data_IF_868426457838
#
_entry.id   IF_868426457838
#
_cell.length_a   1.000
_cell.length_b   1.000
_cell.length_c   1.000
_cell.angle_alpha   90.00
_cell.angle_beta   90.00
_cell.angle_gamma   90.00
#
_symmetry.space_group_name_H-M   'P 1'
#
loop_
_entity.id
_entity.type
_entity.pdbx_description
1 polymer ?
#
# COMPACT_ATOMS: atom_id res chain seq x y z
N UNK A 1 -83.40 27.79 -9.54
CA UNK A 1 -83.34 26.48 -9.85
C UNK A 1 -81.45 26.74 -10.16
N UNK A 2 -80.41 26.33 -9.41
CA UNK A 2 -79.07 26.10 -9.46
C UNK A 2 -77.90 27.10 -9.57
N UNK A 3 -77.00 27.23 -8.75
CA UNK A 3 -75.83 27.65 -8.40
C UNK A 3 -74.88 28.18 -9.61
N UNK A 4 -74.04 29.14 -9.40
CA UNK A 4 -72.35 29.10 -9.95
C UNK A 4 -71.50 30.16 -8.85
N UNK A 5 -71.21 28.91 -8.18
CA UNK A 5 -70.13 29.88 -7.51
C UNK A 5 -68.69 30.34 -8.13
N UNK A 6 -67.97 31.27 -7.28
CA UNK A 6 -66.71 31.91 -7.73
C UNK A 6 -66.02 30.91 -7.71
N UNK A 7 -64.67 31.40 -7.76
CA UNK A 7 -63.18 30.65 -7.75
C UNK A 7 -62.07 31.74 -7.72
N UNK A 8 -61.51 32.40 -6.82
CA UNK A 8 -60.34 32.93 -7.23
C UNK A 8 -58.81 31.85 -7.06
N UNK A 9 -58.49 31.52 -8.05
CA UNK A 9 -57.18 31.02 -8.27
C UNK A 9 -55.95 32.14 -7.08
N UNK A 10 -56.01 31.39 -6.44
CA UNK A 10 -54.91 31.49 -5.48
C UNK A 10 -53.67 29.99 -6.03
N UNK A 11 -52.96 30.77 -6.43
CA UNK A 11 -51.38 29.73 -6.33
C UNK A 11 -50.63 29.91 -5.38
N UNK A 12 -50.34 28.95 -4.93
CA UNK A 12 -49.42 29.10 -3.40
C UNK A 12 -47.94 27.92 -4.08
N UNK A 13 -46.64 28.93 -4.22
CA UNK A 13 -45.48 28.56 -4.53
C UNK A 13 -45.09 28.00 -3.17
N UNK A 14 -44.65 26.90 -2.92
CA UNK A 14 -44.01 26.00 -1.62
C UNK A 14 -42.19 25.93 -2.58
N UNK A 15 -41.48 27.08 -2.03
CA UNK A 15 -40.07 26.50 -2.46
C UNK A 15 -39.77 25.86 -1.53
N UNK A 16 -39.68 24.80 -1.64
CA UNK A 16 -38.96 23.26 -0.88
C UNK A 16 -37.62 24.14 -0.90
N UNK A 17 -37.00 24.14 -0.24
CA UNK A 17 -35.49 24.65 0.75
C UNK A 17 -34.66 23.31 0.67
N UNK A 18 -34.46 22.59 -0.73
CA UNK A 18 -33.50 21.60 -0.49
C UNK A 18 -32.18 22.19 0.05
N UNK A 19 -31.67 21.71 1.57
CA UNK A 19 -30.30 22.14 1.69
C UNK A 19 -29.83 21.07 1.32
N UNK A 20 -28.82 21.27 0.49
CA UNK A 20 -27.57 19.84 -0.21
C UNK A 20 -26.60 20.44 0.51
N UNK A 21 -26.22 19.90 1.84
CA UNK A 21 -24.80 20.06 2.18
C UNK A 21 -23.69 19.34 1.13
N UNK A 22 -23.08 20.16 1.06
CA UNK A 22 -22.12 19.70 0.49
C UNK A 22 -21.07 19.71 1.14
N UNK A 23 -20.28 18.85 0.59
CA UNK A 23 -18.55 18.22 1.23
C UNK A 23 -18.04 19.47 1.73
N UNK A 24 -17.42 19.27 3.05
CA UNK A 24 -16.81 20.44 3.13
C UNK A 24 -15.24 20.40 2.67
N UNK A 25 -14.41 21.73 2.23
CA UNK A 25 -13.19 21.73 1.94
C UNK A 25 -12.64 20.15 2.81
N UNK A 26 -12.27 19.72 3.98
CA UNK A 26 -11.28 18.64 4.84
C UNK A 26 -12.26 17.36 4.77
N UNK A 27 -13.46 17.31 4.30
CA UNK A 27 -13.92 16.68 3.50
C UNK A 27 -13.63 15.65 2.24
N UNK A 28 -13.39 16.65 1.08
CA UNK A 28 -12.70 16.88 -0.11
C UNK A 28 -11.60 16.15 0.33
N UNK A 29 -10.78 16.67 0.67
CA UNK A 29 -9.55 16.74 0.48
C UNK A 29 -9.08 15.18 1.42
N UNK A 30 -10.34 14.74 2.41
CA UNK A 30 -9.95 13.66 2.84
C UNK A 30 -10.12 12.56 1.96
N UNK A 31 -11.22 12.59 0.88
CA UNK A 31 -11.88 12.11 0.34
C UNK A 31 -10.73 12.07 -1.16
N UNK A 32 -10.67 12.92 -1.46
CA UNK A 32 -8.97 13.23 -2.87
C UNK A 32 -7.69 12.44 -2.39
N UNK A 33 -7.34 12.69 -0.82
CA UNK A 33 -6.19 11.76 -0.35
C UNK A 33 -6.65 10.37 -0.05
N UNK A 34 -7.98 9.80 0.11
CA UNK A 34 -8.19 8.61 -0.06
C UNK A 34 -8.26 7.81 -1.61
N UNK A 35 -8.66 8.97 -2.35
CA UNK A 35 -8.49 8.26 -3.90
C UNK A 35 -7.03 8.77 -4.26
N UNK A 36 -6.37 9.61 -4.01
CA UNK A 36 -4.95 9.03 -4.47
C UNK A 36 -3.83 8.13 -4.15
N UNK A 37 -4.55 7.54 -2.82
CA UNK A 37 -4.50 5.89 -2.38
C UNK A 37 -4.30 4.79 -3.03
N UNK A 38 -3.18 3.88 -3.52
CA UNK A 38 -3.37 2.57 -3.99
C UNK A 38 -3.20 1.58 -2.92
N UNK A 39 -3.29 0.25 -3.10
CA UNK A 39 -2.80 -0.99 -2.45
C UNK A 39 -1.54 -1.25 -3.20
N UNK A 40 -0.70 -1.55 -2.49
CA UNK A 40 0.51 -1.67 -2.61
C UNK A 40 1.35 -3.14 -2.52
N UNK A 41 0.43 -3.60 -1.94
CA UNK A 41 0.04 -4.97 -0.85
C UNK A 41 -0.24 -4.87 0.40
N UNK A 42 -0.15 -6.82 0.41
CA UNK A 42 -0.63 -7.60 1.95
C UNK A 42 0.02 -7.70 2.97
N UNK A 43 0.01 -8.08 4.16
CA UNK A 43 0.87 -8.65 5.20
C UNK A 43 0.21 -9.24 6.25
N UNK A 44 0.24 -10.66 6.45
CA UNK A 44 0.21 -11.17 7.53
C UNK A 44 0.96 -10.68 9.00
N UNK A 45 0.87 -10.81 9.52
CA UNK A 45 1.74 -10.79 11.27
C UNK A 45 1.12 -10.65 12.20
N UNK A 46 1.53 -10.79 13.56
CA UNK A 46 1.11 -11.10 14.66
C UNK A 46 0.70 -10.25 15.29
N UNK A 47 -0.41 -10.25 15.74
CA UNK A 47 -1.30 -9.07 16.47
C UNK A 47 -0.40 -8.19 17.01
N UNK A 48 0.29 -8.21 18.07
CA UNK A 48 1.30 -7.28 18.54
C UNK A 48 1.54 -6.41 17.58
N UNK A 49 2.35 -6.91 16.09
CA UNK A 49 2.73 -6.11 15.20
C UNK A 49 1.56 -5.03 14.47
N UNK A 50 0.02 -5.96 14.18
CA UNK A 50 -0.86 -5.26 13.58
C UNK A 50 -1.76 -4.27 14.57
N UNK A 51 -1.61 -4.35 16.07
CA UNK A 51 -1.70 -3.31 17.30
C UNK A 51 -0.36 -2.00 16.64
N UNK A 52 0.67 -2.32 16.55
CA UNK A 52 1.84 -1.11 16.37
C UNK A 52 1.45 -0.86 14.90
N UNK A 53 0.99 -0.97 13.99
CA UNK A 53 1.17 -0.65 12.57
C UNK A 53 -0.17 0.54 12.82
N UNK A 54 -1.52 -0.07 13.02
CA UNK A 54 -2.84 0.36 13.61
C UNK A 54 -2.49 1.80 14.69
N UNK A 55 -1.62 1.87 15.78
CA UNK A 55 -1.43 3.10 16.37
C UNK A 55 -0.32 4.22 15.87
N UNK A 56 0.39 3.43 14.56
CA UNK A 56 1.37 4.18 14.02
C UNK A 56 0.74 4.77 12.47
N UNK A 57 -0.31 4.70 12.12
CA UNK A 57 -1.19 4.61 10.90
C UNK A 57 -0.26 4.33 9.74
N UNK A 58 0.76 3.28 9.72
CA UNK A 58 1.93 3.21 9.06
C UNK A 58 2.89 1.97 9.25
N UNK A 59 3.63 1.57 7.79
CA UNK A 59 4.68 0.48 8.21
C UNK A 59 5.76 1.17 9.08
N UNK A 60 5.79 0.43 10.44
CA UNK A 60 7.07 0.38 11.64
C UNK A 60 8.04 -0.92 11.05
N UNK A 61 9.02 -0.56 10.63
CA UNK A 61 10.23 -1.75 10.38
C UNK A 61 10.70 -1.83 11.96
N UNK A 62 10.83 -2.69 12.29
CA UNK A 62 11.26 -3.49 13.76
C UNK A 62 12.63 -4.71 13.77
N UNK A 63 13.11 -4.83 11.75
CA UNK A 63 13.76 -5.79 12.09
C UNK A 63 13.24 -7.08 11.21
N UNK A 64 13.84 -7.30 10.10
CA UNK A 64 13.49 -8.97 9.92
C UNK A 64 13.72 -9.76 10.85
N UNK A 65 12.56 -10.78 10.78
CA UNK A 65 12.34 -11.77 11.84
C UNK A 65 13.07 -13.38 11.07
N UNK A 66 13.01 -13.08 9.93
CA UNK A 66 13.49 -14.89 9.51
C UNK A 66 13.29 -14.15 7.93
N UNK A 67 15.04 -14.79 7.21
CA UNK A 67 14.89 -14.92 5.68
C UNK A 67 14.49 -13.63 4.87
N UNK A 68 15.70 -13.39 4.43
CA UNK A 68 15.68 -12.36 3.93
C UNK A 68 15.85 -11.98 2.70
N UNK A 69 15.17 -13.20 1.70
CA UNK A 69 15.27 -13.39 0.33
C UNK A 69 16.19 -11.81 -0.66
N UNK A 70 15.18 -10.89 -0.48
CA UNK A 70 15.32 -9.68 -1.09
C UNK A 70 15.96 -8.82 -0.63
N UNK A 71 16.35 -9.06 0.64
CA UNK A 71 17.10 -8.56 1.85
C UNK A 71 16.27 -7.46 2.78
N UNK A 72 17.00 -6.51 3.51
CA UNK A 72 16.63 -5.56 4.52
C UNK A 72 14.95 -5.05 4.11
N UNK A 73 14.05 -5.41 5.05
CA UNK A 73 12.79 -4.60 4.45
C UNK A 73 11.46 -5.07 5.05
N UNK A 74 10.19 -4.67 4.95
CA UNK A 74 8.94 -5.07 5.13
C UNK A 74 8.43 -5.65 3.96
N UNK A 75 8.40 -7.25 4.13
CA UNK A 75 7.75 -7.79 2.47
C UNK A 75 6.30 -7.77 2.80
N UNK A 76 5.34 -7.98 1.75
CA UNK A 76 4.37 -7.76 1.27
C UNK A 76 4.06 -8.76 -0.09
N UNK A 77 2.33 -9.54 -0.14
CA UNK A 77 1.75 -10.51 -0.65
C UNK A 77 1.15 -9.24 -1.50
N UNK A 78 0.87 -10.07 -2.62
CA UNK A 78 -0.20 -9.25 -3.99
C UNK A 78 -1.30 -9.38 -3.16
N UNK A 79 -1.74 -10.48 -2.46
CA UNK A 79 -3.42 -10.65 -2.17
C UNK A 79 -3.25 -10.63 -0.45
N UNK A 80 -4.59 -10.55 0.12
CA UNK A 80 -4.91 -10.67 1.28
C UNK A 80 -4.58 -11.94 1.58
N UNK A 81 -4.19 -12.22 2.80
CA UNK A 81 -3.47 -14.12 3.16
C UNK A 81 -2.46 -14.05 2.47
N UNK A 82 -1.95 -13.83 1.34
CA UNK A 82 -1.34 -14.54 0.49
C UNK A 82 -0.21 -15.44 1.14
N UNK A 83 0.65 -14.83 2.58
CA UNK A 83 1.38 -15.61 2.93
C UNK A 83 0.43 -16.12 4.12
N UNK A 84 0.98 -17.51 4.20
CA UNK A 84 0.85 -18.22 5.74
C UNK A 84 0.74 -17.38 6.96
N UNK A 85 0.13 -17.97 7.44
CA UNK A 85 -0.29 -17.54 9.06
C UNK A 85 -0.88 -18.51 9.76
N UNK A 86 -0.75 -18.28 11.33
CA UNK A 86 -1.91 -18.29 12.48
C UNK A 86 -3.13 -18.24 12.74
N UNK A 87 -3.74 -18.99 13.00
CA UNK A 87 -4.88 -18.73 13.55
C UNK A 87 -4.90 -17.27 14.02
N UNK A 88 -4.05 -17.24 15.15
CA UNK A 88 -4.10 -16.04 15.67
C UNK A 88 -3.28 -14.26 15.16
N UNK A 89 -2.93 -14.70 13.97
CA UNK A 89 -2.57 -13.72 12.92
C UNK A 89 -3.53 -12.80 12.48
N UNK A 90 -2.92 -11.40 12.22
CA UNK A 90 -3.64 -10.36 11.85
C UNK A 90 -3.17 -10.22 10.04
N UNK A 91 -4.12 -9.76 9.71
CA UNK A 91 -4.31 -9.53 7.99
C UNK A 91 -4.19 -7.89 8.47
N UNK A 92 -3.38 -7.15 6.94
CA UNK A 92 -3.13 -5.57 6.73
C UNK A 92 -2.86 -5.68 5.71
N UNK A 93 -4.00 -4.77 4.95
CA UNK A 93 -3.70 -4.17 3.56
C UNK A 93 -2.56 -2.53 3.36
N UNK A 94 -1.77 -2.51 2.78
CA UNK A 94 -0.54 -1.62 2.50
C UNK A 94 -1.06 -0.45 1.58
N UNK A 95 -1.18 0.40 1.71
CA UNK A 95 -1.31 1.79 0.84
C UNK A 95 -0.18 2.66 0.94
N UNK A 96 -0.02 3.06 -0.37
CA UNK A 96 0.69 4.34 -0.56
C UNK A 96 -0.02 6.33 -1.49
N UNK A 97 0.35 6.91 -1.70
CA UNK A 97 0.76 8.03 -2.80
C UNK A 97 0.71 7.08 -4.03
N UNK A 98 -0.49 6.98 -4.53
CA UNK A 98 -0.31 6.98 -6.16
C UNK A 98 1.14 7.53 -6.87
N UNK A 99 1.09 8.97 -6.15
CA UNK A 99 2.07 9.60 -7.12
C UNK A 99 3.78 9.38 -6.60
N UNK A 100 3.50 9.62 -5.30
CA UNK A 100 4.62 9.14 -4.19
C UNK A 100 5.37 7.59 -5.22
N UNK A 101 4.29 6.32 -5.20
CA UNK A 101 4.97 5.33 -5.58
C UNK A 101 4.87 5.33 -6.74
N UNK A 102 4.82 5.57 -7.89
CA UNK A 102 4.51 5.71 -9.19
C UNK A 102 6.38 6.23 -9.55
N UNK A 103 6.20 7.47 -8.78
CA UNK A 103 8.08 7.96 -8.79
C UNK A 103 9.20 7.09 -8.57
N UNK A 104 9.03 6.53 -7.58
CA UNK A 104 10.05 5.64 -6.42
C UNK A 104 10.39 4.29 -7.38
N UNK A 105 11.53 4.24 -7.12
CA UNK A 105 12.67 3.31 -7.79
C UNK A 105 11.53 1.86 -7.76
N UNK A 106 11.70 1.15 -8.58
CA UNK A 106 11.44 -0.33 -8.36
C UNK A 106 12.55 -1.52 -9.13
N UNK A 107 13.21 -2.44 -8.31
CA UNK A 107 13.41 -3.38 -9.11
C UNK A 107 12.72 -4.96 -9.02
N UNK A 108 12.59 -5.53 -9.88
CA UNK A 108 12.36 -7.23 -10.35
C UNK A 108 13.72 -7.82 -10.32
N UNK A 109 13.57 -8.37 -8.83
CA UNK A 109 15.11 -9.42 -8.47
C UNK A 109 15.44 -10.31 -8.32
N UNK A 110 15.90 -10.68 -9.74
CA UNK A 110 16.27 -12.03 -10.46
C UNK A 110 16.58 -13.06 -9.29
N UNK A 111 16.37 -14.44 -9.29
CA UNK A 111 17.61 -15.45 -7.88
C UNK A 111 18.22 -15.74 -8.66
N UNK A 112 18.79 -15.23 -10.00
CA UNK A 112 20.54 -15.24 -10.57
C UNK A 112 20.74 -14.12 -11.88
N UNK A 113 21.65 -13.97 -11.70
CA UNK A 113 22.23 -12.64 -12.15
C UNK A 113 23.51 -12.70 -13.23
N UNK A 114 23.72 -12.79 -14.58
CA UNK A 114 25.18 -12.52 -14.88
C UNK A 114 25.98 -13.94 -14.26
N UNK A 115 27.27 -13.63 -14.17
CA UNK A 115 28.27 -14.35 -13.70
C UNK A 115 28.35 -14.85 -12.30
N UNK A 116 27.79 -13.76 -11.34
CA UNK A 116 27.55 -14.04 -10.30
C UNK A 116 26.46 -15.22 -9.69
N UNK A 117 25.88 -16.08 -10.49
CA UNK A 117 25.13 -16.91 -10.82
C UNK A 117 23.95 -16.42 -9.63
N UNK A 118 23.02 -17.36 -8.57
CA UNK A 118 22.26 -16.95 -7.45
C UNK A 118 22.40 -15.41 -6.77
N UNK A 119 21.88 -14.76 -6.31
CA UNK A 119 21.93 -13.27 -6.15
C UNK A 119 21.01 -13.21 -5.31
N UNK A 120 19.97 -14.06 -4.80
CA UNK A 120 18.81 -14.22 -3.59
C UNK A 120 19.44 -14.19 -2.29
N UNK A 121 19.22 -13.99 -1.35
CA UNK A 121 19.99 -13.87 -0.08
C UNK A 121 21.29 -13.29 0.31
N UNK A 122 21.63 -12.77 -1.16
CA UNK A 122 23.01 -12.31 -1.13
C UNK A 122 22.93 -11.05 -0.81
N UNK A 123 22.56 -9.73 -0.09
CA UNK A 123 22.71 -8.43 0.08
C UNK A 123 23.69 -7.16 -1.03
N UNK A 124 24.52 -8.01 -0.96
CA UNK A 124 25.66 -7.11 -1.50
C UNK A 124 25.23 -7.50 -3.24
N UNK A 125 25.26 -8.39 -3.64
CA UNK A 125 24.47 -9.17 -4.93
C UNK A 125 23.24 -8.47 -5.72
N UNK A 126 22.62 -8.06 -4.55
CA UNK A 126 21.12 -7.42 -5.07
C UNK A 126 21.09 -5.91 -5.17
N UNK A 127 22.17 -5.53 -4.00
CA UNK A 127 22.29 -4.21 -4.39
C UNK A 127 23.28 -4.03 -5.54
N UNK A 128 24.65 -4.74 -5.59
CA UNK A 128 25.17 -4.58 -7.48
C UNK A 128 24.03 -4.51 -7.92
N UNK A 129 23.22 -5.40 -8.01
CA UNK A 129 22.55 -5.59 -9.47
C UNK A 129 21.59 -4.65 -9.83
N UNK A 130 21.05 -3.88 -8.83
CA UNK A 130 20.04 -2.74 -8.53
C UNK A 130 21.01 -1.52 -9.02
N UNK A 131 22.00 -1.36 -8.86
CA UNK A 131 23.31 -0.39 -9.54
C UNK A 131 23.63 -0.86 -10.99
N UNK A 132 23.47 -1.64 -11.27
CA UNK A 132 23.98 -2.21 -12.57
C UNK A 132 22.73 -1.98 -13.42
N UNK A 133 21.19 -2.22 -13.20
CA UNK A 133 20.44 -2.43 -13.60
C UNK A 133 20.66 -0.30 -13.90
N UNK A 134 20.52 0.30 -13.30
CA UNK A 134 20.34 1.89 -13.16
C UNK A 134 21.78 2.52 -12.35
N UNK A 135 23.04 2.97 -12.63
CA UNK A 135 24.14 3.61 -11.68
C UNK A 135 23.48 4.96 -10.63
N UNK A 136 22.48 5.64 -11.14
CA UNK A 136 21.66 6.79 -10.10
C UNK A 136 20.97 6.09 -9.10
N UNK A 137 20.54 4.67 -9.09
CA UNK A 137 19.69 4.05 -8.40
C UNK A 137 20.06 3.60 -6.75
N UNK A 138 19.82 3.82 -6.13
CA UNK A 138 19.75 3.92 -3.96
C UNK A 138 19.47 2.21 -4.01
N UNK A 139 20.11 1.46 -3.23
CA UNK A 139 19.60 -0.09 -3.16
C UNK A 139 18.56 0.41 -1.99
N UNK A 140 18.94 1.35 -0.86
CA UNK A 140 17.74 1.46 0.17
C UNK A 140 16.44 2.38 -0.15
N UNK A 141 16.77 2.82 -1.27
CA UNK A 141 14.81 3.81 -1.63
C UNK A 141 14.76 2.83 -2.71
N UNK A 142 14.79 1.68 -3.14
CA UNK A 142 14.18 0.46 -3.94
C UNK A 142 13.93 -0.46 -3.60
N UNK A 143 12.23 -0.17 -3.76
CA UNK A 143 11.42 -1.00 -3.87
C UNK A 143 11.50 -2.17 -4.30
N UNK A 144 11.58 -3.65 -3.97
CA UNK A 144 12.04 -4.85 -4.63
C UNK A 144 11.07 -5.91 -4.58
N UNK A 145 10.89 -6.50 -5.78
CA UNK A 145 10.31 -7.53 -6.37
C UNK A 145 10.40 -8.85 -6.76
N UNK A 146 10.10 -9.84 -6.68
CA UNK A 146 10.35 -11.25 -7.04
C UNK A 146 9.35 -12.07 -6.79
N UNK A 147 9.20 -13.41 -7.04
CA UNK A 147 8.44 -14.28 -6.60
C UNK A 147 9.37 -15.23 -5.56
N UNK A 148 8.52 -16.01 -4.76
CA UNK A 148 9.03 -16.28 -3.35
C UNK A 148 9.54 -17.37 -3.85
N UNK A 149 11.29 -17.77 -2.76
CA UNK A 149 11.88 -18.66 -3.34
C UNK A 149 10.97 -20.03 -2.75
N UNK A 150 11.15 -21.11 -3.83
CA UNK A 150 10.45 -22.50 -3.68
C UNK A 150 8.76 -22.44 -4.21
N UNK A 151 8.33 -21.19 -4.54
CA UNK A 151 7.03 -20.96 -4.87
C UNK A 151 6.76 -19.83 -6.35
N UNK A 152 6.91 -20.08 -7.50
CA UNK A 152 7.00 -19.74 -8.78
C UNK A 152 5.40 -18.95 -8.95
N UNK A 153 4.42 -19.25 -7.91
CA UNK A 153 2.84 -18.37 -8.66
C UNK A 153 2.50 -17.25 -7.51
N UNK A 154 3.31 -17.27 -6.50
CA UNK A 154 3.38 -16.17 -5.47
C UNK A 154 4.51 -14.88 -5.65
N UNK A 155 4.24 -13.76 -5.73
CA UNK A 155 4.95 -12.76 -5.57
C UNK A 155 4.81 -11.79 -4.21
N UNK A 156 6.10 -11.93 -4.31
CA UNK A 156 6.49 -10.65 -3.03
C UNK A 156 7.02 -9.79 -3.40
N UNK A 157 6.98 -8.62 -2.22
CA UNK A 157 7.11 -6.78 -2.65
C UNK A 157 8.08 -6.55 -1.40
N UNK A 158 8.92 -5.93 -1.78
CA UNK A 158 9.88 -5.61 -0.60
C UNK A 158 9.88 -3.91 -0.57
N UNK A 159 9.31 -3.42 0.64
CA UNK A 159 9.46 -1.59 0.80
C UNK A 159 10.59 -2.06 1.83
N UNK A 160 11.91 -1.11 1.54
CA UNK A 160 13.09 -0.99 2.18
C UNK A 160 12.92 -0.40 3.29
N UNK A 161 13.92 -0.28 4.50
CA UNK A 161 13.31 0.74 5.90
C UNK A 161 13.42 2.33 5.66
N UNK A 162 14.24 3.10 4.46
CA UNK A 162 13.97 3.74 4.41
C UNK A 162 13.11 4.73 3.89
N UNK A 163 12.04 3.87 3.16
CA UNK A 163 10.98 4.13 2.18
C UNK A 163 9.93 3.36 3.56
N UNK A 164 9.49 3.06 4.63
CA UNK A 164 8.92 2.79 5.82
C UNK A 164 8.50 4.12 6.70
N UNK A 165 7.41 4.08 7.56
CA UNK A 165 7.27 5.40 8.74
C UNK A 165 8.23 5.62 9.35
N UNK A 166 8.96 6.54 9.94
CA UNK A 166 9.87 6.73 11.23
C UNK A 166 8.95 6.76 12.25
N UNK A 167 9.91 7.39 13.38
CA UNK A 167 9.41 8.17 14.83
C UNK A 167 10.23 9.01 14.92
N UNK A 168 9.34 10.65 14.71
CA UNK A 168 10.28 12.02 15.45
C UNK A 168 10.65 11.67 17.25
N UNK A 169 11.60 12.19 17.20
CA UNK A 169 12.24 12.39 18.51
C UNK A 169 11.28 12.74 19.44
N UNK A 170 10.40 13.74 18.71
CA UNK A 170 8.90 13.87 19.82
C UNK A 170 7.89 12.77 19.63
N UNK A 171 8.21 11.59 19.23
CA UNK A 171 7.43 10.19 19.37
C UNK A 171 6.18 10.76 18.24
N UNK A 172 5.83 11.28 17.49
CA UNK A 172 5.08 11.88 16.28
C UNK A 172 5.74 10.48 14.79
N UNK A 173 4.92 9.99 14.16
CA UNK A 173 5.23 9.05 13.02
C UNK A 173 5.07 9.54 11.96
N UNK A 174 5.68 9.89 11.35
CA UNK A 174 6.02 9.97 9.40
C UNK A 174 5.13 8.91 8.65
N UNK A 175 4.63 8.95 7.50
CA UNK A 175 4.61 8.02 6.91
C UNK A 175 5.38 7.21 5.88
N UNK A 176 6.28 8.18 5.98
CA UNK A 176 7.84 7.95 5.00
C UNK A 176 7.69 8.69 3.98
N UNK A 177 8.74 8.79 2.80
CA UNK A 177 8.77 9.24 1.39
C UNK A 177 7.46 8.82 0.60
N UNK A 178 6.65 7.33 0.83
CA UNK A 178 5.93 7.04 -0.17
C UNK A 178 4.76 7.39 0.54
N UNK A 179 4.46 8.13 1.62
CA UNK A 179 3.56 8.54 2.51
C UNK A 179 2.02 6.92 2.93
N UNK A 180 3.17 5.65 2.93
CA UNK A 180 2.48 4.85 3.39
C UNK A 180 1.42 5.01 4.72
N UNK A 181 0.20 4.51 4.25
CA UNK A 181 -1.04 3.96 5.53
C UNK A 181 -0.84 2.71 5.35
N UNK A 182 -1.45 2.47 6.65
CA UNK A 182 -1.66 0.56 7.14
C UNK A 182 -2.58 0.40 7.57
N UNK A 183 -3.70 -0.81 7.16
CA UNK A 183 -4.99 -0.95 8.31
C UNK A 183 -4.51 -2.37 8.17
N UNK A 184 -4.88 -2.91 9.96
CA UNK A 184 -5.04 -4.04 10.00
C UNK A 184 -6.24 -4.62 10.76
N UNK A 185 -6.46 -5.76 10.04
CA UNK A 185 -7.90 -6.42 11.17
C UNK A 185 -7.28 -8.05 11.46
N UNK A 186 -8.32 -8.57 12.35
CA UNK A 186 -7.74 -9.70 12.57
C UNK A 186 -8.34 -11.05 11.56
N UNK A 187 -9.59 -10.32 10.83
CA UNK A 187 -10.12 -10.95 9.35
C UNK A 187 -9.48 -10.61 8.02
N UNK A 188 -9.01 -11.47 7.32
CA UNK A 188 -8.73 -11.10 5.94
C UNK A 188 -9.91 -10.83 5.47
N UNK A 189 -11.00 -11.11 5.26
CA UNK A 189 -12.58 -10.79 4.67
C UNK A 189 -12.73 -9.43 5.16
N UNK A 190 -12.43 -8.75 6.10
CA UNK A 190 -12.56 -7.53 5.95
C UNK A 190 -11.51 -6.48 5.51
N UNK A 191 -11.10 -6.88 4.59
CA UNK A 191 -10.10 -6.18 4.08
C UNK A 191 -10.52 -6.29 2.38
N UNK A 192 -10.06 -5.12 1.59
CA UNK A 192 -10.28 -4.91 0.27
C UNK A 192 -9.92 -6.25 -0.26
N UNK A 193 -10.95 -7.04 -1.38
CA UNK A 193 -10.31 -7.72 -2.06
C UNK A 193 -9.83 -7.79 -3.33
N UNK A 194 -8.44 -7.67 -3.47
CA UNK A 194 -8.06 -6.99 -4.98
C UNK A 194 -6.67 -7.60 -4.48
N UNK A 195 -6.11 -8.00 -5.83
CA UNK A 195 -4.73 -8.69 -6.07
C UNK A 195 -3.98 -7.39 -7.04
N UNK A 196 -3.03 -7.23 -6.47
CA UNK A 196 -2.09 -6.11 -6.90
C UNK A 196 -1.02 -6.84 -7.81
N UNK A 197 -1.09 -6.45 -9.39
CA UNK A 197 -0.56 -7.05 -10.03
C UNK A 197 0.83 -6.30 -10.24
N UNK A 198 1.86 -6.74 -9.48
CA UNK A 198 3.19 -6.22 -9.41
C UNK A 198 3.95 -5.79 -10.56
N UNK A 199 3.43 -6.37 -11.85
CA UNK A 199 4.04 -6.43 -13.07
C UNK A 199 4.05 -4.70 -14.24
N UNK A 200 3.43 -4.50 -13.51
CA UNK A 200 2.16 -2.94 -13.74
C UNK A 200 2.42 -1.70 -12.80
N UNK A 201 3.84 -1.81 -12.57
CA UNK A 201 4.05 -1.10 -11.24
C UNK A 201 5.16 0.64 -12.60
N UNK A 202 4.52 1.53 -12.10
CA UNK A 202 6.05 2.57 -12.78
C UNK A 202 7.32 2.95 -12.02
N UNK A 203 8.11 2.75 -13.02
CA UNK A 203 9.54 3.20 -13.11
C UNK A 203 10.30 1.70 -12.48
N UNK A 204 9.37 0.57 -12.75
CA UNK A 204 10.56 -0.71 -12.81
C UNK A 204 11.29 -1.33 -13.46
N UNK A 205 12.70 -1.60 -13.24
CA UNK A 205 13.80 -2.47 -13.71
C UNK A 205 13.74 -3.83 -13.84
N UNK A 206 14.69 -4.39 -14.63
CA UNK A 206 14.54 -5.91 -14.35
C UNK A 206 13.69 -6.38 -15.46
N UNK A 207 13.48 -7.64 -15.62
CA UNK A 207 12.65 -8.63 -16.13
C UNK A 207 11.64 -8.88 -15.00
N UNK A 208 10.11 -8.85 -15.44
CA UNK A 208 8.93 -9.43 -14.55
C UNK A 208 9.21 -11.17 -14.03
N UNK A 209 9.19 -11.69 -12.95
CA UNK A 209 9.23 -13.36 -13.12
C UNK A 209 8.05 -13.73 -13.45
#
# INVERSE_FOLDING_TARGET
MKLSIRSILAVALTVASSVTAAPTAVEERALQERASNIIIGYRTVSKDQAAKYNKAGTLTYEGNRANIQLGEGTYLTANRGGWAGSATDWYCVIYADKTKFAAATKAWIPETYGTDGEIWYKKDKIDAYIKAEKSTWTPAETVRVSKIDGDDHTYQLVVPPKLSGSKSLLGKWSKGPLDISVTCAEKKESLPDSTVNYATFNNIVGTAQ
#
